data_IF_469629894505
#
_entry.id   IF_469629894505
#
_cell.length_a   1.000
_cell.length_b   1.000
_cell.length_c   1.000
_cell.angle_alpha   90.00
_cell.angle_beta   90.00
_cell.angle_gamma   90.00
#
_symmetry.space_group_name_H-M   'P 1'
#
loop_
_entity.id
_entity.type
_entity.pdbx_description
1 polymer ?
#
# COMPACT_ATOMS: atom_id res chain seq x y z
N UNK A 1 -11.65 -26.76 -54.97
CA UNK A 1 -11.42 -26.72 -54.31
C UNK A 1 -11.01 -25.87 -53.18
N UNK A 2 -11.28 -26.08 -52.33
CA UNK A 2 -10.96 -25.47 -51.87
C UNK A 2 -10.52 -24.55 -50.31
N UNK A 3 -9.95 -24.50 -50.81
CA UNK A 3 -9.43 -24.47 -50.09
C UNK A 3 -9.77 -23.63 -49.22
N UNK A 4 -10.03 -23.57 -48.44
CA UNK A 4 -9.91 -22.77 -47.62
C UNK A 4 -9.46 -22.70 -47.00
N UNK A 5 -9.00 -22.41 -46.68
CA UNK A 5 -8.66 -22.34 -45.73
C UNK A 5 -8.66 -21.88 -44.52
N UNK A 6 -8.68 -21.74 -44.44
CA UNK A 6 -8.82 -21.29 -43.12
C UNK A 6 -8.42 -20.63 -42.44
N UNK A 7 -8.27 -20.77 -42.03
CA UNK A 7 -7.76 -20.14 -41.78
C UNK A 7 -8.01 -19.70 -40.56
N UNK A 8 -7.81 -19.58 -40.34
CA UNK A 8 -7.35 -19.41 -39.85
C UNK A 8 -7.11 -18.58 -38.77
N UNK A 9 -7.44 -18.72 -38.28
CA UNK A 9 -7.55 -18.40 -37.36
C UNK A 9 -7.00 -18.16 -36.47
N UNK A 10 -6.63 -17.65 -36.15
CA UNK A 10 -5.75 -17.28 -35.37
C UNK A 10 -6.36 -16.77 -34.64
N UNK A 11 -6.21 -17.07 -33.36
CA UNK A 11 -6.24 -17.02 -32.70
C UNK A 11 -5.66 -15.86 -31.85
N UNK A 12 -5.99 -15.16 -31.74
CA UNK A 12 -6.10 -14.19 -30.85
C UNK A 12 -5.34 -14.52 -29.84
N UNK A 13 -4.98 -14.16 -29.02
CA UNK A 13 -4.85 -14.67 -27.95
C UNK A 13 -4.45 -13.78 -27.14
N UNK A 14 -5.14 -13.13 -26.46
CA UNK A 14 -4.67 -12.21 -25.84
C UNK A 14 -4.56 -12.73 -24.89
N UNK A 15 -3.33 -12.62 -24.18
CA UNK A 15 -2.84 -13.01 -22.89
C UNK A 15 -3.13 -11.72 -22.11
N UNK A 16 -3.89 -11.39 -21.23
CA UNK A 16 -3.73 -10.12 -20.58
C UNK A 16 -3.21 -10.58 -19.41
N UNK A 17 -2.03 -10.13 -19.11
CA UNK A 17 -1.42 -10.11 -17.94
C UNK A 17 -1.74 -8.97 -16.83
N UNK A 18 -2.12 -9.36 -16.21
CA UNK A 18 -2.69 -8.46 -15.30
C UNK A 18 -1.32 -8.88 -13.89
N UNK A 19 -0.43 -9.39 -14.58
CA UNK A 19 0.61 -9.07 -13.29
C UNK A 19 0.65 -7.54 -12.60
N UNK A 20 1.02 -7.79 -11.52
CA UNK A 20 1.13 -6.53 -10.89
C UNK A 20 0.62 -5.47 -9.99
N UNK A 21 -0.37 -5.87 -10.53
CA UNK A 21 -1.60 -5.47 -9.50
C UNK A 21 -1.37 -5.37 -8.21
N UNK A 22 -1.46 -6.23 -8.12
CA UNK A 22 -1.19 -7.23 -6.76
C UNK A 22 -0.44 -6.44 -5.57
N UNK A 23 0.80 -6.00 -6.49
CA UNK A 23 1.48 -5.82 -5.59
C UNK A 23 1.14 -4.02 -4.99
N UNK A 24 0.36 -3.34 -5.90
CA UNK A 24 0.13 -2.17 -5.46
C UNK A 24 -0.65 -1.97 -3.60
N UNK A 25 -0.96 -3.49 -3.50
CA UNK A 25 -1.57 -3.22 -1.65
C UNK A 25 -0.15 -3.70 -0.89
N UNK A 26 0.91 -3.67 -1.17
CA UNK A 26 1.76 -3.69 -0.60
C UNK A 26 2.44 -2.08 0.07
N UNK A 27 2.64 -2.35 1.33
CA UNK A 27 2.88 -1.49 1.68
C UNK A 27 4.69 -0.97 1.82
N UNK A 28 5.74 -0.23 1.51
CA UNK A 28 6.63 -0.25 1.66
C UNK A 28 7.40 0.04 3.71
N UNK A 29 7.80 -0.87 3.96
CA UNK A 29 8.51 -0.97 5.28
C UNK A 29 10.30 -1.31 5.29
N UNK A 30 10.58 0.09 5.62
CA UNK A 30 11.61 -0.04 5.33
C UNK A 30 12.29 -0.09 6.79
N UNK A 31 13.95 -0.09 7.14
CA UNK A 31 14.05 -0.27 8.48
C UNK A 31 13.69 0.74 9.59
N UNK A 32 13.60 2.26 8.70
CA UNK A 32 13.42 3.25 9.46
C UNK A 32 12.19 3.38 9.98
N UNK A 33 11.35 2.78 9.05
CA UNK A 33 9.59 2.81 9.63
C UNK A 33 9.70 2.26 10.62
N UNK A 34 10.36 0.85 10.45
CA UNK A 34 10.10 -0.26 11.54
C UNK A 34 10.13 0.42 12.59
N UNK A 35 11.74 1.13 12.65
CA UNK A 35 12.40 1.41 14.38
C UNK A 35 11.06 2.62 14.67
N UNK A 36 10.86 3.70 13.98
CA UNK A 36 10.30 4.90 14.05
C UNK A 36 8.85 4.79 14.69
N UNK A 37 7.99 3.26 14.20
CA UNK A 37 6.94 3.69 14.44
C UNK A 37 7.10 2.33 15.59
N UNK A 38 7.79 1.59 16.14
CA UNK A 38 7.85 0.38 16.99
C UNK A 38 7.08 0.45 18.47
N UNK A 39 6.71 1.63 18.70
CA UNK A 39 5.82 1.58 20.24
C UNK A 39 4.45 1.96 18.97
N UNK A 40 4.19 2.30 17.85
CA UNK A 40 2.84 2.89 17.52
C UNK A 40 2.20 1.19 16.97
N UNK A 41 3.58 0.57 16.44
CA UNK A 41 2.96 -0.88 16.09
C UNK A 41 2.39 -1.71 17.24
N UNK A 42 3.36 -1.74 18.25
CA UNK A 42 3.08 -2.48 19.33
C UNK A 42 1.90 -1.97 20.50
N UNK A 43 1.87 -1.06 20.47
CA UNK A 43 0.68 -0.35 21.19
C UNK A 43 -0.45 -0.44 20.63
N UNK A 44 -0.51 -0.26 19.08
CA UNK A 44 -2.21 -0.40 18.37
C UNK A 44 -2.30 -1.17 17.65
N UNK A 45 -0.91 -1.92 16.70
CA UNK A 45 -1.72 -3.07 15.65
C UNK A 45 -0.67 -3.97 15.75
N UNK A 46 -0.28 -4.71 16.88
CA UNK A 46 0.64 -5.93 16.85
C UNK A 46 0.16 -6.63 16.34
N UNK A 47 -1.18 -6.80 15.83
CA UNK A 47 -2.20 -8.18 15.43
C UNK A 47 -1.99 -8.40 14.01
N UNK A 48 -1.42 -7.52 13.59
CA UNK A 48 -1.26 -7.14 12.13
C UNK A 48 0.39 -7.77 11.66
N UNK A 49 0.35 -8.53 10.62
CA UNK A 49 1.56 -8.68 9.69
C UNK A 49 2.34 -7.43 9.61
N UNK A 50 3.84 -7.58 9.80
CA UNK A 50 4.43 -6.24 9.21
C UNK A 50 4.14 -6.22 7.92
N UNK A 51 4.05 -5.37 7.31
CA UNK A 51 3.51 -4.87 5.72
C UNK A 51 2.63 -5.31 5.42
N UNK A 52 1.72 -5.67 6.14
CA UNK A 52 0.19 -5.98 5.32
C UNK A 52 -0.92 -4.69 5.01
N UNK A 53 -1.62 -5.07 4.70
CA UNK A 53 -2.65 -4.03 4.08
C UNK A 53 -3.65 -3.76 5.30
N UNK A 54 -3.97 -4.48 6.48
CA UNK A 54 -4.38 -4.71 7.94
C UNK A 54 -3.43 -3.73 8.58
N UNK A 55 -2.23 -4.25 8.45
CA UNK A 55 -1.22 -3.09 9.56
C UNK A 55 -1.36 -1.75 8.76
N UNK A 56 -1.77 -1.34 7.40
CA UNK A 56 -1.87 -0.02 6.89
C UNK A 56 -2.65 0.63 7.09
N UNK A 57 -3.87 0.05 7.57
CA UNK A 57 -5.36 0.23 7.84
C UNK A 57 -5.33 0.51 9.18
N UNK A 58 -4.58 -0.33 10.29
CA UNK A 58 -4.82 -0.04 11.41
C UNK A 58 -3.92 1.48 11.91
N UNK A 59 -2.58 1.84 10.94
CA UNK A 59 -1.99 3.20 11.51
C UNK A 59 -2.82 3.85 10.96
N UNK A 60 -3.66 4.19 9.85
CA UNK A 60 -4.41 5.50 9.37
C UNK A 60 -5.86 5.53 10.10
N UNK A 61 -6.18 4.47 10.57
CA UNK A 61 -7.03 4.70 11.55
C UNK A 61 -6.52 5.29 13.28
N UNK A 62 -5.38 4.86 13.69
CA UNK A 62 -5.29 5.34 14.87
C UNK A 62 -4.15 6.63 14.68
N UNK A 63 -4.08 6.95 13.79
CA UNK A 63 -3.08 8.42 13.23
C UNK A 63 -2.90 9.54 13.63
N UNK A 64 -4.29 9.60 14.86
CA UNK A 64 -4.04 10.95 15.68
C UNK A 64 -3.44 10.54 17.21
N UNK A 65 -3.22 8.99 17.28
CA UNK A 65 -1.70 8.84 18.37
C UNK A 65 -0.59 8.82 17.87
N UNK A 66 -0.32 9.05 16.66
CA UNK A 66 1.07 8.32 16.00
C UNK A 66 2.41 9.50 16.22
N UNK A 67 3.76 9.01 16.63
CA UNK A 67 4.62 10.10 17.10
C UNK A 67 4.95 10.96 15.91
N UNK A 68 5.56 11.86 15.58
CA UNK A 68 5.75 12.75 14.51
C UNK A 68 7.38 11.83 13.61
N UNK A 69 7.48 11.11 15.23
CA UNK A 69 8.83 10.64 14.03
C UNK A 69 8.28 9.22 13.86
N UNK A 70 7.27 8.88 13.59
CA UNK A 70 6.72 7.87 13.08
C UNK A 70 6.13 8.39 11.25
N UNK A 71 5.43 9.07 11.74
CA UNK A 71 4.61 9.98 11.08
C UNK A 71 6.16 10.49 9.69
N UNK A 72 6.96 10.74 9.90
CA UNK A 72 7.88 11.38 9.24
C UNK A 72 8.34 10.32 8.39
N UNK A 73 8.47 8.99 8.89
CA UNK A 73 9.01 8.34 8.58
C UNK A 73 8.47 7.24 7.47
N UNK A 74 7.11 7.94 7.76
CA UNK A 74 6.31 6.95 6.96
C UNK A 74 5.72 7.63 5.57
N UNK A 75 6.39 9.45 6.05
CA UNK A 75 6.28 9.83 4.46
C UNK A 75 7.47 9.92 3.88
N UNK A 76 8.88 9.85 4.54
CA UNK A 76 9.73 9.61 3.61
C UNK A 76 10.16 8.25 3.18
N UNK A 77 9.35 7.07 3.37
CA UNK A 77 9.30 6.20 2.77
C UNK A 77 8.23 5.51 1.39
N UNK A 78 7.62 7.14 1.64
CA UNK A 78 6.32 7.30 0.40
C UNK A 78 5.17 6.40 0.69
N UNK A 79 5.02 6.08 2.08
CA UNK A 79 3.89 5.04 2.34
C UNK A 79 2.64 5.80 2.65
N UNK A 80 2.75 7.59 2.99
CA UNK A 80 1.95 8.34 2.94
C UNK A 80 2.28 9.50 2.47
N UNK A 81 1.61 10.66 1.87
CA UNK A 81 2.28 12.00 1.60
C UNK A 81 1.93 13.03 2.84
N UNK A 82 2.51 14.31 2.69
CA UNK A 82 2.79 14.81 3.42
C UNK A 82 1.19 15.69 3.58
N UNK A 83 0.76 15.72 2.09
CA UNK A 83 -0.55 16.35 2.09
C UNK A 83 -1.91 15.69 2.67
N UNK A 84 -1.14 14.31 2.54
CA UNK A 84 -2.28 13.38 3.23
C UNK A 84 -2.54 13.58 4.83
N UNK A 85 -1.19 13.94 5.48
CA UNK A 85 -1.14 14.37 6.85
C UNK A 85 -1.96 15.43 7.29
N UNK A 86 -1.66 16.33 6.21
CA UNK A 86 -2.60 17.73 6.02
C UNK A 86 -3.63 17.57 6.05
N UNK A 87 -4.56 17.29 5.41
CA UNK A 87 -6.15 16.77 5.52
C UNK A 87 -6.71 16.16 6.39
N UNK A 88 -5.74 15.10 6.51
CA UNK A 88 -6.16 14.46 8.60
C UNK A 88 -6.07 15.28 9.70
N UNK A 89 -5.04 16.03 10.04
CA UNK A 89 -4.54 16.97 10.71
C UNK A 89 -6.38 18.14 10.71
N UNK A 90 -6.32 18.61 9.44
CA UNK A 90 -7.77 19.49 9.84
C UNK A 90 -8.87 18.92 9.52
N UNK A 91 -9.22 17.75 9.47
CA UNK A 91 -10.64 16.64 9.50
C UNK A 91 -10.68 16.35 11.20
N UNK A 92 -9.29 15.97 11.65
CA UNK A 92 -9.15 16.06 13.59
C UNK A 92 -9.43 17.37 13.93
N UNK A 93 -9.63 18.36 13.28
CA UNK A 93 -9.22 19.96 14.00
C UNK A 93 -8.29 20.31 14.68
N UNK A 94 -6.64 19.82 14.04
CA UNK A 94 -5.59 20.11 14.75
C UNK A 94 -4.56 20.90 13.88
#
# INVERSE_FOLDING_TARGET
MASFRVSLLVASIFVVTLAGQASAQSVTVTRAVQDACAWEYNKFCNQYGIGSQLLDMCFRQNADHMTKACVDALIAAGDVTQEYVDQQKKLLGR
#
